data_IF_050611791070
#
_entry.id   IF_050611791070
#
_cell.length_a   1.000
_cell.length_b   1.000
_cell.length_c   1.000
_cell.angle_alpha   90.00
_cell.angle_beta   90.00
_cell.angle_gamma   90.00
#
_symmetry.space_group_name_H-M   'P 1'
#
loop_
_entity.id
_entity.type
_entity.pdbx_description
1 polymer ?
#
# COMPACT_ATOMS: atom_id res chain seq x y z
N UNK A 1 -12.06 -22.99 -14.16
CA UNK A 1 -11.01 -23.36 -12.48
C UNK A 1 -10.38 -21.59 -12.40
N UNK A 2 -10.33 -20.81 -11.52
CA UNK A 2 -9.94 -19.90 -11.32
C UNK A 2 -8.22 -19.58 -11.34
N UNK A 3 -7.57 -18.69 -12.33
CA UNK A 3 -6.44 -19.20 -12.10
C UNK A 3 -6.07 -18.86 -10.80
N UNK A 4 -4.49 -19.61 -10.34
CA UNK A 4 -4.13 -19.03 -9.24
C UNK A 4 -2.64 -18.31 -9.63
N UNK A 5 -2.12 -17.60 -8.50
CA UNK A 5 -0.60 -16.58 -9.02
C UNK A 5 -0.10 -17.06 -7.64
N UNK A 6 1.11 -16.99 -8.05
CA UNK A 6 2.54 -17.20 -7.00
C UNK A 6 2.50 -16.32 -5.93
N UNK A 7 2.93 -15.39 -5.24
CA UNK A 7 3.26 -14.07 -4.70
C UNK A 7 4.17 -14.66 -3.66
N UNK A 8 5.63 -13.95 -3.74
CA UNK A 8 6.78 -14.19 -2.50
C UNK A 8 6.02 -13.67 -1.77
N UNK A 9 6.68 -14.28 -0.20
CA UNK A 9 6.72 -13.20 1.11
C UNK A 9 7.11 -11.82 1.30
N UNK A 10 8.08 -11.69 0.26
CA UNK A 10 8.29 -10.17 0.14
C UNK A 10 7.56 -9.19 -0.32
N UNK A 11 6.56 -9.89 -1.34
CA UNK A 11 5.44 -9.26 -2.18
C UNK A 11 4.32 -8.77 -1.50
N UNK A 12 4.49 -9.48 -0.68
CA UNK A 12 3.18 -9.71 0.06
C UNK A 12 3.22 -8.62 1.52
N UNK A 13 4.77 -8.76 1.82
CA UNK A 13 4.92 -7.93 3.01
C UNK A 13 4.63 -6.37 2.33
N UNK A 14 5.37 -6.10 1.20
CA UNK A 14 5.30 -5.47 0.43
C UNK A 14 3.89 -4.19 0.14
N UNK A 15 2.91 -5.32 -0.54
CA UNK A 15 1.42 -4.94 -0.70
C UNK A 15 0.88 -4.29 0.72
N UNK A 16 1.10 -5.22 1.72
CA UNK A 16 0.56 -5.08 3.33
C UNK A 16 1.34 -3.66 3.92
N UNK A 17 2.42 -2.92 3.67
CA UNK A 17 2.96 -1.82 4.06
C UNK A 17 2.29 -0.96 3.21
N UNK A 18 2.26 -0.93 1.88
CA UNK A 18 1.90 0.13 0.86
C UNK A 18 0.48 0.28 1.05
N UNK A 19 -0.39 -0.63 1.11
CA UNK A 19 -1.96 -0.25 1.33
C UNK A 19 -2.12 0.31 2.62
N UNK A 20 -1.49 -0.08 3.93
CA UNK A 20 -1.68 1.00 5.32
C UNK A 20 -1.16 1.60 5.15
N UNK A 21 0.24 2.30 4.67
CA UNK A 21 0.87 3.30 4.29
C UNK A 21 -0.78 4.52 4.08
N UNK A 22 -1.46 3.62 2.85
CA UNK A 22 -2.18 5.14 2.51
C UNK A 22 -3.44 4.62 3.10
N UNK A 23 -4.22 3.77 3.87
CA UNK A 23 -4.82 3.95 4.58
C UNK A 23 -4.71 4.83 5.85
N UNK A 24 -3.50 4.89 6.40
CA UNK A 24 -2.99 5.83 7.45
C UNK A 24 -2.91 7.15 6.89
N UNK A 25 -3.02 7.42 5.97
CA UNK A 25 -2.55 8.55 5.01
C UNK A 25 -4.08 9.11 5.03
N UNK A 26 -4.82 8.36 4.46
CA UNK A 26 -6.19 8.98 4.13
C UNK A 26 -7.12 9.30 5.60
N UNK A 27 -6.74 8.36 6.77
CA UNK A 27 -7.32 8.75 7.81
C UNK A 27 -6.58 10.12 8.16
N UNK A 28 -4.86 10.81 7.56
CA UNK A 28 -4.97 11.94 8.70
C UNK A 28 -5.28 13.05 7.66
N UNK A 29 -5.54 12.60 6.34
CA UNK A 29 -5.89 13.40 5.40
C UNK A 29 -7.64 14.47 5.75
N UNK A 30 -8.63 13.43 7.00
CA UNK A 30 -9.76 14.21 7.52
C UNK A 30 -9.18 15.17 8.43
N UNK A 31 -8.20 15.40 8.96
CA UNK A 31 -7.68 16.97 10.05
C UNK A 31 -7.31 17.64 8.65
N UNK A 32 -6.40 17.60 7.89
CA UNK A 32 -6.24 18.33 6.06
C UNK A 32 -6.90 18.66 5.15
N UNK A 33 -5.96 19.45 4.48
CA UNK A 33 -5.98 19.30 2.88
C UNK A 33 -6.07 18.44 1.92
N UNK A 34 -6.87 18.44 0.62
CA UNK A 34 -5.93 16.96 -0.26
C UNK A 34 -5.34 17.42 -0.58
N UNK A 35 -4.66 18.94 -1.38
CA UNK A 35 -3.69 19.09 -1.79
C UNK A 35 -2.35 18.88 -0.86
N UNK A 36 -2.20 18.98 0.19
CA UNK A 36 -1.49 18.41 0.96
C UNK A 36 -0.75 16.88 1.23
N UNK A 37 -2.12 15.80 1.10
CA UNK A 37 -1.89 14.26 0.67
C UNK A 37 -1.66 14.42 -0.50
N UNK A 38 -1.61 14.96 -2.28
CA UNK A 38 -1.20 15.17 -2.88
C UNK A 38 0.10 15.10 -3.13
N UNK A 39 0.54 16.10 -2.57
CA UNK A 39 1.81 16.49 -2.49
C UNK A 39 2.99 15.97 -1.91
N UNK A 40 2.39 15.02 -0.71
CA UNK A 40 3.07 13.87 0.18
C UNK A 40 3.18 12.58 -1.21
N UNK A 41 2.31 12.48 -2.14
CA UNK A 41 2.29 11.19 -2.62
C UNK A 41 3.06 11.41 -4.06
N UNK A 42 3.62 12.97 -4.13
CA UNK A 42 4.54 13.06 -5.35
C UNK A 42 5.98 12.72 -5.03
N UNK A 43 6.13 12.51 -4.00
CA UNK A 43 7.38 11.92 -3.06
C UNK A 43 7.72 10.73 -2.56
N UNK A 44 6.52 9.61 -2.67
CA UNK A 44 6.93 8.20 -2.71
C UNK A 44 6.06 7.79 -3.87
N UNK A 45 6.34 6.21 -3.61
CA UNK A 45 5.81 5.47 -4.89
C UNK A 45 4.30 5.76 -5.09
N UNK A 46 4.40 6.06 -6.56
CA UNK A 46 2.63 6.20 -6.98
C UNK A 46 1.38 5.42 -6.69
N UNK A 47 0.50 5.03 -6.34
CA UNK A 47 -0.23 3.86 -6.60
C UNK A 47 -0.46 3.39 -7.99
N UNK A 48 -0.48 3.84 -9.18
CA UNK A 48 -0.43 3.54 -10.13
C UNK A 48 0.39 2.88 -9.99
N UNK A 49 1.60 2.88 -10.10
CA UNK A 49 3.30 2.25 -9.92
C UNK A 49 3.08 1.06 -9.42
N UNK A 50 2.87 1.19 -8.43
CA UNK A 50 2.51 -0.33 -7.70
C UNK A 50 1.00 -1.71 -8.23
N UNK A 51 0.35 -0.66 -8.67
CA UNK A 51 -0.68 -1.47 -9.59
C UNK A 51 0.04 -2.02 -11.04
N UNK A 52 0.59 -1.46 -11.65
CA UNK A 52 1.32 -1.60 -13.30
C UNK A 52 2.20 -2.49 -12.47
N UNK A 53 3.38 -2.71 -11.41
CA UNK A 53 4.09 -3.85 -10.87
C UNK A 53 3.49 -5.13 -10.46
N UNK A 54 1.95 -4.82 -9.60
CA UNK A 54 1.24 -6.54 -9.21
C UNK A 54 1.11 -6.99 -11.21
N UNK A 55 0.39 -5.67 -11.94
CA UNK A 55 -0.20 -6.20 -13.26
C UNK A 55 0.83 -7.15 -14.31
N UNK A 56 2.00 -6.59 -14.20
CA UNK A 56 3.38 -6.93 -14.78
C UNK A 56 3.51 -7.88 -14.11
N UNK A 57 3.91 -7.92 -13.11
CA UNK A 57 4.87 -9.05 -12.54
C UNK A 57 3.87 -10.81 -12.21
N UNK A 58 2.29 -10.40 -12.55
CA UNK A 58 1.84 -11.73 -12.10
C UNK A 58 1.08 -11.86 -13.75
N UNK A 59 1.38 -11.30 -14.97
CA UNK A 59 0.54 -11.41 -16.38
C UNK A 59 -1.06 -11.20 -15.77
N UNK A 60 -1.52 -10.18 -15.31
CA UNK A 60 -2.94 -9.99 -15.10
C UNK A 60 -3.77 -10.07 -16.49
N UNK A 61 -4.72 -10.16 -16.64
CA UNK A 61 -5.31 -9.91 -17.48
C UNK A 61 -5.76 -8.37 -18.09
N UNK A 62 -5.94 -7.68 -18.79
CA UNK A 62 -6.62 -6.18 -19.00
C UNK A 62 -7.98 -6.70 -18.69
N UNK A 63 -8.52 -5.47 -17.31
CA UNK A 63 -9.78 -5.96 -16.59
C UNK A 63 -10.22 -4.61 -16.47
N UNK A 64 -11.84 -4.04 -16.74
CA UNK A 64 -12.41 -3.09 -16.52
C UNK A 64 -12.44 -3.46 -14.83
N UNK A 65 -11.82 -2.42 -14.67
CA UNK A 65 -12.15 -2.49 -12.75
C UNK A 65 -13.61 -1.46 -12.55
N UNK A 66 -13.92 -0.43 -13.35
CA UNK A 66 -15.47 0.07 -12.89
C UNK A 66 -16.48 -0.78 -12.88
N UNK A 67 -16.82 -2.17 -13.71
CA UNK A 67 -17.62 -2.96 -13.91
C UNK A 67 -16.67 -4.38 -12.88
N UNK A 68 -15.88 -4.42 -12.34
CA UNK A 68 -15.19 -5.63 -11.73
C UNK A 68 -15.68 -5.91 -9.89
N UNK A 69 -16.49 -6.16 -10.09
CA UNK A 69 -17.40 -6.97 -8.61
C UNK A 69 -16.70 -7.96 -8.05
N UNK A 70 -15.59 -8.29 -7.47
CA UNK A 70 -15.05 -8.84 -6.53
C UNK A 70 -14.89 -8.57 -4.83
N UNK A 71 -15.41 -9.24 -3.96
CA UNK A 71 -15.23 -9.12 -2.60
C UNK A 71 -13.84 -10.08 -2.16
N UNK A 72 -12.58 -9.86 -1.52
CA UNK A 72 -11.93 -11.30 -1.01
C UNK A 72 -12.67 -12.22 0.04
N UNK A 73 -12.82 -12.91 0.07
CA UNK A 73 -12.88 -13.47 1.73
C UNK A 73 -11.35 -13.64 2.88
N UNK A 74 -12.38 -13.03 3.66
CA UNK A 74 -11.59 -13.33 4.96
C UNK A 74 -10.35 -14.78 5.01
N UNK A 75 -9.27 -14.92 4.79
CA UNK A 75 -8.45 -16.02 5.17
C UNK A 75 -8.53 -16.39 6.93
N UNK A 76 -8.30 -17.73 6.66
CA UNK A 76 -8.13 -18.00 8.24
C UNK A 76 -6.97 -17.83 8.63
N UNK A 77 -7.06 -17.06 9.78
CA UNK A 77 -5.95 -16.98 11.17
C UNK A 77 -4.73 -18.03 11.32
N UNK A 78 -4.91 -18.81 10.92
CA UNK A 78 -3.86 -20.31 11.11
C UNK A 78 -2.67 -19.80 10.02
N UNK A 79 -3.51 -19.45 8.88
CA UNK A 79 -2.32 -19.62 7.73
C UNK A 79 -1.23 -18.40 7.85
N UNK A 80 -1.41 -17.10 9.06
CA UNK A 80 -0.44 -16.42 9.29
C UNK A 80 0.82 -17.78 9.69
N UNK A 81 0.58 -19.01 10.08
CA UNK A 81 1.56 -19.33 10.04
C UNK A 81 2.96 -20.68 9.16
N UNK A 82 1.69 -19.98 7.88
CA UNK A 82 2.94 -20.76 6.86
C UNK A 82 3.56 -20.83 6.46
N UNK A 83 3.87 -18.49 6.93
CA UNK A 83 5.52 -18.07 6.36
C UNK A 83 6.63 -18.88 6.89
N UNK A 84 6.39 -19.44 8.09
CA UNK A 84 7.30 -20.71 8.53
C UNK A 84 8.01 -21.42 7.97
N UNK A 85 7.19 -22.14 7.13
CA UNK A 85 7.61 -23.18 6.15
C UNK A 85 7.52 -22.85 4.93
N UNK A 86 7.25 -21.46 4.37
CA UNK A 86 6.88 -21.39 2.87
C UNK A 86 6.82 -19.79 2.21
N UNK A 87 7.91 -19.57 1.76
CA UNK A 87 7.76 -18.66 1.12
C UNK A 87 7.38 -17.82 0.03
N UNK A 88 6.46 -18.94 -0.30
CA UNK A 88 5.52 -18.50 -1.75
C UNK A 88 4.28 -18.90 -1.45
N UNK A 89 3.16 -17.87 -1.78
CA UNK A 89 1.85 -17.94 -1.13
C UNK A 89 0.44 -18.25 -2.60
N UNK A 90 -0.11 -18.68 -2.39
CA UNK A 90 -0.92 -19.02 -3.84
C UNK A 90 -2.27 -18.74 -3.23
N UNK A 91 -2.52 -17.19 -4.55
CA UNK A 91 -3.81 -16.30 -4.29
C UNK A 91 -4.37 -16.44 -5.63
N UNK A 92 -5.77 -16.37 -5.31
CA UNK A 92 -6.88 -16.33 -6.78
C UNK A 92 -6.25 -15.02 -7.53
N UNK A 93 -6.93 -14.99 -8.89
CA UNK A 93 -5.91 -14.24 -9.86
C UNK A 93 -7.65 -12.93 -9.19
N UNK A 94 -8.73 -12.96 -9.00
CA UNK A 94 -9.62 -12.09 -8.93
C UNK A 94 -9.15 -11.56 -6.98
N UNK A 95 -8.57 -12.35 -6.14
CA UNK A 95 -8.03 -11.58 -4.95
C UNK A 95 -6.94 -10.59 -5.30
N UNK A 96 -5.84 -10.62 -6.46
CA UNK A 96 -4.80 -9.87 -6.80
C UNK A 96 -5.57 -8.76 -8.02
N UNK A 97 -6.02 -9.30 -8.35
CA UNK A 97 -7.47 -8.08 -9.26
C UNK A 97 -7.96 -6.93 -8.33
N UNK A 98 -8.15 -7.37 -7.56
CA UNK A 98 -8.95 -6.64 -6.76
C UNK A 98 -8.26 -5.66 -5.46
N UNK A 99 -6.61 -5.88 -5.75
CA UNK A 99 -6.02 -4.64 -5.08
C UNK A 99 -5.59 -4.11 -6.03
N UNK A 100 -5.60 -4.49 -7.36
CA UNK A 100 -5.27 -3.18 -8.33
C UNK A 100 -6.02 -2.36 -8.58
N UNK A 101 -7.15 -2.93 -8.34
CA UNK A 101 -8.73 -1.95 -8.62
C UNK A 101 -8.63 -1.13 -7.33
N UNK A 102 -8.28 -1.18 -6.12
CA UNK A 102 -8.61 -0.26 -5.10
C UNK A 102 -7.61 0.37 -5.62
N UNK A 103 -6.13 0.47 -5.70
CA UNK A 103 -5.04 1.31 -5.94
C UNK A 103 -5.38 1.87 -7.10
N UNK A 104 -6.07 1.50 -8.39
CA UNK A 104 -6.82 2.46 -9.00
C UNK A 104 -7.82 3.18 -8.82
N UNK A 105 -8.45 3.10 -8.23
CA UNK A 105 -9.65 3.75 -7.31
C UNK A 105 -8.88 4.53 -6.98
N UNK A 106 -7.75 4.41 -5.86
CA UNK A 106 -6.76 5.91 -5.15
C UNK A 106 -6.28 6.49 -5.99
N UNK A 107 -5.85 6.03 -6.97
CA UNK A 107 -4.78 6.46 -7.73
C UNK A 107 -5.90 7.63 -8.77
N UNK A 108 -6.69 7.51 -9.27
CA UNK A 108 -7.80 8.42 -9.88
C UNK A 108 -8.31 9.38 -9.11
N UNK A 109 -8.83 9.36 -7.70
CA UNK A 109 -8.87 10.14 -6.82
C UNK A 109 -8.02 11.54 -6.31
N UNK A 110 -6.54 10.66 -6.07
CA UNK A 110 -5.62 11.40 -6.05
C UNK A 110 -4.95 12.03 -7.15
N UNK A 111 -5.41 12.03 -8.20
CA UNK A 111 -5.63 12.79 -9.16
C UNK A 111 -6.52 14.10 -9.61
N UNK A 112 -7.41 13.49 -8.97
CA UNK A 112 -8.51 14.88 -9.37
C UNK A 112 -8.65 16.31 -8.72
N UNK A 113 -9.02 16.80 -8.61
CA UNK A 113 -9.39 18.75 -8.05
C UNK A 113 -10.24 18.35 -6.64
N UNK A 114 -10.23 17.29 -5.92
CA UNK A 114 -10.91 17.20 -5.29
C UNK A 114 -10.40 18.33 -4.02
N UNK A 115 -11.24 19.15 -3.37
CA UNK A 115 -11.12 20.02 -2.40
C UNK A 115 -10.98 19.51 -0.78
N UNK A 116 -11.80 19.03 -0.59
CA UNK A 116 -12.26 18.19 0.85
C UNK A 116 -12.53 16.37 0.97
N UNK A 117 -11.86 15.76 2.22
CA UNK A 117 -12.43 14.44 2.44
C UNK A 117 -14.02 14.35 2.19
N UNK A 118 -14.02 13.40 1.09
CA UNK A 118 -15.97 12.28 1.16
C UNK A 118 -15.74 11.46 1.29
N UNK A 119 -17.42 10.54 1.46
CA UNK A 119 -17.70 9.70 1.21
C UNK A 119 -17.08 8.81 0.72
N UNK A 120 -16.67 8.84 -0.85
CA UNK A 120 -15.89 8.20 -1.37
C UNK A 120 -15.04 7.68 -1.61
N UNK A 121 -14.44 8.74 -0.80
CA UNK A 121 -12.96 8.22 -0.23
C UNK A 121 -13.20 7.53 1.42
N UNK A 122 -13.56 7.76 2.04
CA UNK A 122 -13.82 6.77 2.98
C UNK A 122 -14.34 5.15 2.51
N UNK A 123 -15.11 5.41 1.47
CA UNK A 123 -15.54 4.20 0.80
C UNK A 123 -14.06 3.41 0.24
N UNK A 124 -13.10 4.14 -0.06
CA UNK A 124 -12.01 3.48 -0.84
C UNK A 124 -11.20 3.18 0.53
N UNK A 125 -10.93 4.14 1.47
CA UNK A 125 -10.35 3.45 2.80
C UNK A 125 -10.45 2.36 3.69
N UNK A 126 -11.95 2.25 3.60
CA UNK A 126 -12.51 1.15 4.12
C UNK A 126 -11.98 -0.15 3.56
N UNK A 127 -12.29 -0.43 2.00
CA UNK A 127 -11.86 -1.38 0.93
C UNK A 127 -10.18 -1.71 1.25
N UNK A 128 -9.30 -0.54 1.56
CA UNK A 128 -8.43 -0.67 1.96
C UNK A 128 -8.04 -1.41 2.80
N UNK A 129 -8.35 -1.00 4.12
CA UNK A 129 -8.46 -1.73 5.32
C UNK A 129 -9.05 -3.29 5.83
N UNK A 130 -10.02 -3.41 4.93
CA UNK A 130 -10.39 -4.24 4.61
C UNK A 130 -9.44 -5.76 3.98
N UNK A 131 -8.93 -5.53 3.09
CA UNK A 131 -8.07 -6.10 2.06
C UNK A 131 -6.35 -6.42 3.04
N UNK A 132 -5.81 -5.18 3.47
CA UNK A 132 -4.77 -5.12 3.60
C UNK A 132 -4.71 -6.30 5.60
N UNK A 133 -5.82 -5.58 6.03
CA UNK A 133 -6.08 -6.39 7.53
C UNK A 133 -6.51 -7.93 7.95
N UNK A 134 -7.78 -7.78 6.81
CA UNK A 134 -7.82 -9.36 6.80
C UNK A 134 -7.82 -10.52 5.94
N UNK A 135 -7.91 -10.07 4.62
CA UNK A 135 -7.28 -10.73 3.40
C UNK A 135 -5.43 -10.62 3.78
N UNK A 136 -4.73 -9.98 3.67
CA UNK A 136 -3.56 -10.15 3.25
C UNK A 136 -2.81 -10.19 4.99
N UNK A 137 -2.83 -9.49 5.97
CA UNK A 137 -2.54 -9.78 7.57
C UNK A 137 -2.47 -10.92 8.02
N UNK A 138 -3.85 -11.90 7.60
CA UNK A 138 -4.09 -13.22 7.71
C UNK A 138 -2.79 -14.39 7.33
N UNK A 139 -2.60 -13.93 6.21
CA UNK A 139 -0.90 -14.52 5.56
C UNK A 139 0.42 -13.55 5.94
N UNK A 140 0.61 -12.87 6.75
CA UNK A 140 1.73 -12.43 7.80
C UNK A 140 2.18 -12.66 9.17
N UNK A 141 3.47 -12.73 9.09
CA UNK A 141 3.78 -13.69 10.73
C UNK A 141 4.06 -12.19 11.98
N UNK A 142 2.77 -12.29 12.69
CA UNK A 142 3.36 -11.28 13.75
C UNK A 142 4.18 -10.84 13.86
N UNK A 143 5.77 -10.87 14.43
CA UNK A 143 6.67 -10.07 14.22
C UNK A 143 6.92 -9.30 13.16
N UNK A 144 6.22 -9.95 12.09
CA UNK A 144 6.66 -8.41 10.68
C UNK A 144 5.62 -8.26 10.31
N UNK A 145 4.21 -8.12 11.20
CA UNK A 145 3.35 -7.23 11.26
C UNK A 145 3.57 -6.21 11.87
N UNK A 146 3.96 -6.06 13.31
CA UNK A 146 3.98 -5.30 14.17
C UNK A 146 5.03 -3.96 13.71
N UNK A 147 5.95 -4.63 13.14
CA UNK A 147 6.67 -4.08 11.82
C UNK A 147 6.26 -2.79 11.05
N UNK A 148 4.90 -4.01 10.10
CA UNK A 148 4.35 -3.06 9.14
C UNK A 148 3.40 -2.11 10.20
N UNK A 149 2.66 -2.70 11.37
CA UNK A 149 1.78 -1.32 11.94
C UNK A 149 2.66 -0.59 12.41
N UNK A 150 3.93 -0.52 11.89
CA UNK A 150 4.72 0.95 12.64
C UNK A 150 5.07 2.21 10.72
N UNK A 151 4.15 1.51 10.03
CA UNK A 151 4.57 1.72 8.87
C UNK A 151 4.60 3.62 8.74
N UNK A 152 5.80 4.21 8.37
CA UNK A 152 5.60 5.44 8.05
C UNK A 152 4.23 6.32 6.90
N UNK A 153 3.39 7.65 7.35
CA UNK A 153 2.69 7.96 6.63
C UNK A 153 1.97 9.10 6.58
N UNK A 154 1.44 9.64 6.06
CA UNK A 154 1.44 11.53 5.85
C UNK A 154 0.79 11.72 6.96
N UNK A 155 1.48 12.84 7.82
CA UNK A 155 1.70 13.41 8.58
C UNK A 155 1.89 12.67 10.15
N UNK A 156 2.34 11.92 10.24
CA UNK A 156 2.81 11.21 10.98
C UNK A 156 3.61 11.74 12.32
N UNK A 157 3.59 11.76 13.69
CA UNK A 157 4.82 12.56 14.88
C UNK A 157 5.91 11.78 14.15
N UNK A 158 6.65 13.04 14.33
CA UNK A 158 8.41 12.48 14.06
C UNK A 158 9.05 11.99 15.39
N UNK A 159 8.40 11.77 17.04
CA UNK A 159 8.88 11.30 18.03
C UNK A 159 8.30 9.67 17.96
N UNK A 160 7.53 9.36 16.93
CA UNK A 160 7.23 8.05 17.04
C UNK A 160 7.99 6.61 16.53
N UNK A 161 8.75 5.80 16.80
CA UNK A 161 8.96 4.49 16.36
C UNK A 161 8.26 4.72 15.09
N UNK A 162 9.53 4.50 14.17
CA UNK A 162 8.70 4.01 12.58
C UNK A 162 9.03 2.84 11.08
N UNK A 163 8.59 2.25 11.00
CA UNK A 163 9.16 1.87 9.74
C UNK A 163 9.20 2.20 7.96
N UNK A 164 10.21 2.48 7.53
CA UNK A 164 10.06 2.92 6.55
C UNK A 164 9.38 1.88 5.34
N UNK A 165 8.79 2.53 4.26
CA UNK A 165 8.32 1.75 3.12
C UNK A 165 9.73 1.12 2.38
N UNK A 166 10.47 1.88 2.26
CA UNK A 166 12.16 1.35 1.65
C UNK A 166 12.56 0.18 2.28
N UNK A 167 12.32 -0.19 3.27
CA UNK A 167 12.58 -1.56 3.90
C UNK A 167 11.89 -2.61 3.62
N UNK A 168 10.52 -2.43 3.01
CA UNK A 168 9.79 -3.65 2.18
C UNK A 168 9.77 -3.55 0.87
N UNK A 169 10.68 -2.86 0.30
CA UNK A 169 10.37 -2.73 -1.14
C UNK A 169 11.12 -4.12 -1.89
N UNK A 170 10.40 -4.68 -2.84
CA UNK A 170 11.02 -5.94 -3.26
C UNK A 170 12.29 -6.13 -3.91
N UNK A 171 13.04 -6.90 -4.29
CA UNK A 171 14.33 -7.19 -5.18
C UNK A 171 13.55 -6.49 -6.69
N UNK A 172 12.49 -7.14 -6.97
CA UNK A 172 11.82 -7.18 -8.39
C UNK A 172 11.12 -5.77 -8.45
N UNK A 173 11.06 -5.29 -7.72
CA UNK A 173 10.01 -3.48 -8.42
C UNK A 173 11.04 -2.81 -8.91
N UNK A 174 10.38 -2.31 -9.47
CA UNK A 174 10.92 -1.31 -10.72
C UNK A 174 11.68 -0.10 -10.17
N UNK A 175 12.70 0.06 -9.81
CA UNK A 175 13.23 0.98 -8.85
C UNK A 175 13.79 2.82 -9.47
N UNK A 176 14.12 2.11 -11.46
CA UNK A 176 14.21 3.36 -11.95
C UNK A 176 13.10 4.34 -12.28
N UNK A 177 12.05 3.93 -11.26
CA UNK A 177 11.07 5.13 -11.08
C UNK A 177 10.90 5.64 -9.30
N UNK A 178 11.29 5.27 -8.41
CA UNK A 178 11.50 6.46 -7.53
C UNK A 178 11.89 7.76 -7.61
N UNK A 179 11.67 8.06 -7.41
CA UNK A 179 11.84 9.27 -7.18
C UNK A 179 12.28 9.27 -5.52
N UNK A 180 13.32 8.93 -5.11
CA UNK A 180 13.77 9.37 -3.78
C UNK A 180 13.93 10.88 -3.01
N UNK A 181 12.63 10.61 -1.68
CA UNK A 181 13.08 12.34 -1.53
C UNK A 181 13.85 12.67 -1.25
N UNK A 182 14.42 14.14 -1.99
CA UNK A 182 15.23 14.72 -1.38
C UNK A 182 15.59 14.99 -0.08
N UNK A 183 16.52 14.48 0.49
CA UNK A 183 16.97 14.53 2.48
C UNK A 183 16.83 16.15 2.41
N UNK A 184 15.95 16.37 3.35
CA UNK A 184 16.16 17.83 3.60
C UNK A 184 17.02 18.18 4.20
N UNK A 185 18.20 18.53 4.12
CA UNK A 185 19.40 18.99 4.85
C UNK A 185 18.82 19.84 5.51
N UNK A 186 18.40 20.09 7.17
CA UNK A 186 18.87 21.00 7.60
C UNK A 186 20.09 21.58 7.37
N UNK A 187 20.37 22.47 7.24
CA UNK A 187 21.46 23.08 7.61
C UNK A 187 21.07 23.96 8.55
N UNK A 188 21.75 23.36 9.77
CA UNK A 188 21.94 24.12 10.88
C UNK A 188 22.93 25.17 10.78
N UNK A 189 22.10 26.42 10.65
CA UNK A 189 23.11 27.78 10.69
C UNK A 189 23.33 28.20 12.07
N UNK A 190 24.45 27.52 12.47
CA UNK A 190 25.04 28.20 13.90
C UNK A 190 25.74 29.21 13.43
N UNK A 191 25.09 30.10 13.50
CA UNK A 191 25.68 31.42 13.67
C UNK A 191 26.52 32.17 14.78
N UNK A 192 27.31 31.51 15.15
CA UNK A 192 28.69 32.54 15.32
C UNK A 192 28.54 33.75 15.84
N UNK A 193 28.06 34.17 16.76
CA UNK A 193 28.32 35.68 16.93
C UNK A 193 28.56 35.86 18.26
#
# INVERSE_FOLDING_TARGET
MMKKIQINYSQLLFLYAYLRLVDLSLDRNRWTTWDKLQDYFKNIISPNLVAQYIINNFHLPETDFKNFNFIPEEKNLLNRLKPIVFTIFSLKQDEILYCCKILSDFDEVLRSDLRKYHVGIEKIRIDITQYYSRFLGRLILWKDLDRLMKIEHFWQNEKIDISKLEEFIPKDFPRNKILLPVVHFKICLILDC
#
